data_IF_695809287976
#
_entry.id   IF_695809287976
#
_cell.length_a   1.000
_cell.length_b   1.000
_cell.length_c   1.000
_cell.angle_alpha   90.00
_cell.angle_beta   90.00
_cell.angle_gamma   90.00
#
_symmetry.space_group_name_H-M   'P 1'
#
loop_
_entity.id
_entity.type
_entity.pdbx_description
1 polymer ?
#
# COMPACT_ATOMS: atom_id res chain seq x y z
N UNK A 1 -9.19 -51.83 -14.66
CA UNK A 1 -9.37 -50.69 -14.40
C UNK A 1 -8.73 -49.96 -13.26
N UNK A 2 -7.40 -49.52 -12.96
CA UNK A 2 -6.59 -49.75 -11.93
C UNK A 2 -6.90 -48.30 -11.20
N UNK A 3 -7.32 -48.57 -10.22
CA UNK A 3 -7.69 -47.40 -9.32
C UNK A 3 -6.43 -45.91 -8.87
N UNK A 4 -5.69 -46.57 -8.92
CA UNK A 4 -4.50 -45.49 -9.03
C UNK A 4 -4.41 -44.70 -10.07
N UNK A 5 -5.02 -45.16 -11.01
CA UNK A 5 -4.64 -44.14 -12.42
C UNK A 5 -5.24 -43.25 -12.45
N UNK A 6 -6.66 -43.08 -11.57
CA UNK A 6 -7.92 -42.55 -11.51
C UNK A 6 -7.61 -41.45 -10.23
N UNK A 7 -6.99 -41.85 -9.35
CA UNK A 7 -6.69 -41.22 -8.18
C UNK A 7 -4.96 -39.71 -8.47
N UNK A 8 -4.33 -40.73 -9.42
CA UNK A 8 -3.58 -39.30 -10.54
C UNK A 8 -3.63 -38.69 -11.43
N UNK A 9 -4.73 -38.57 -12.12
CA UNK A 9 -5.69 -37.86 -12.59
C UNK A 9 -6.55 -36.85 -12.04
N UNK A 10 -6.96 -36.99 -10.69
CA UNK A 10 -7.54 -36.57 -9.69
C UNK A 10 -6.76 -34.92 -8.50
N UNK A 11 -4.98 -35.58 -8.47
CA UNK A 11 -3.94 -35.10 -7.86
C UNK A 11 -3.76 -34.11 -8.88
N UNK A 12 -3.84 -34.48 -10.70
CA UNK A 12 -3.02 -33.77 -11.10
C UNK A 12 -4.21 -32.46 -11.50
N UNK A 13 -5.25 -32.76 -11.99
CA UNK A 13 -6.65 -31.73 -12.00
C UNK A 13 -6.22 -30.73 -10.74
N UNK A 14 -6.09 -31.33 -9.83
CA UNK A 14 -6.50 -30.43 -8.30
C UNK A 14 -4.96 -29.21 -8.34
N UNK A 15 -3.97 -29.90 -8.70
CA UNK A 15 -2.86 -29.34 -9.03
C UNK A 15 -2.78 -27.90 -10.05
N UNK A 16 -3.55 -28.41 -10.98
CA UNK A 16 -3.78 -27.32 -12.12
C UNK A 16 -4.54 -26.21 -11.95
N UNK A 17 -5.60 -26.68 -10.81
CA UNK A 17 -6.83 -25.57 -10.77
C UNK A 17 -5.97 -24.26 -9.50
N UNK A 18 -5.05 -24.98 -8.54
CA UNK A 18 -4.19 -24.23 -7.80
C UNK A 18 -3.25 -23.27 -8.39
N UNK A 19 -2.81 -23.76 -9.67
CA UNK A 19 -2.04 -23.08 -10.50
C UNK A 19 -2.75 -21.94 -10.91
N UNK A 20 -3.74 -22.22 -11.44
CA UNK A 20 -4.34 -21.35 -12.45
C UNK A 20 -5.30 -19.97 -11.63
N UNK A 21 -5.63 -20.39 -10.57
CA UNK A 21 -6.32 -19.62 -9.07
C UNK A 21 -4.94 -18.32 -8.65
N UNK A 22 -3.80 -19.15 -8.88
CA UNK A 22 -2.58 -18.26 -8.52
C UNK A 22 -2.54 -17.28 -9.40
N UNK A 23 -2.22 -18.18 -10.54
CA UNK A 23 -1.89 -16.81 -12.08
C UNK A 23 -3.10 -16.04 -12.13
N UNK A 24 -4.62 -16.39 -12.29
CA UNK A 24 -5.11 -15.25 -12.16
C UNK A 24 -5.23 -14.14 -11.07
N UNK A 25 -4.55 -14.61 -10.46
CA UNK A 25 -4.66 -13.51 -9.32
C UNK A 25 -3.42 -12.62 -9.29
N UNK A 26 -2.75 -12.72 -10.36
CA UNK A 26 -1.78 -11.32 -10.78
C UNK A 26 -1.98 -11.13 -11.68
N UNK A 27 -2.35 -11.65 -13.22
CA UNK A 27 -2.86 -11.00 -13.76
C UNK A 27 -4.43 -9.87 -13.83
N UNK A 28 -4.63 -9.81 -12.93
CA UNK A 28 -6.01 -8.76 -12.76
C UNK A 28 -5.71 -7.27 -12.26
N UNK A 29 -4.47 -7.25 -11.55
CA UNK A 29 -3.45 -6.00 -11.32
C UNK A 29 -2.74 -5.24 -12.51
N UNK A 30 -3.12 -4.94 -14.01
CA UNK A 30 -2.36 -4.03 -14.45
C UNK A 30 -1.73 -3.43 -13.68
N UNK A 31 -0.57 -3.18 -13.44
CA UNK A 31 0.54 -2.07 -12.81
C UNK A 31 -0.03 -0.60 -13.60
N UNK A 32 -0.82 0.37 -13.09
CA UNK A 32 -0.54 1.78 -13.53
C UNK A 32 0.95 1.76 -13.64
N UNK A 33 1.31 2.34 -15.04
CA UNK A 33 2.71 2.71 -15.77
C UNK A 33 3.36 4.07 -14.50
N UNK A 34 4.77 3.71 -14.26
CA UNK A 34 5.42 4.36 -12.93
C UNK A 34 5.11 5.83 -13.85
N UNK A 35 4.27 6.85 -12.63
CA UNK A 35 3.90 8.07 -13.11
C UNK A 35 5.21 8.82 -12.76
N UNK A 36 5.47 9.64 -13.93
CA UNK A 36 6.69 10.61 -14.13
C UNK A 36 6.21 11.53 -13.25
N UNK A 37 6.08 12.15 -11.35
CA UNK A 37 6.38 13.27 -10.85
C UNK A 37 6.90 14.13 -11.34
N UNK A 38 5.73 14.98 -12.09
CA UNK A 38 6.35 16.64 -12.16
C UNK A 38 5.89 16.82 -10.55
N UNK A 39 6.96 17.51 -9.77
CA UNK A 39 6.83 18.25 -8.85
C UNK A 39 5.81 19.66 -9.10
N UNK A 40 4.62 19.34 -8.65
CA UNK A 40 3.49 20.15 -8.60
C UNK A 40 4.26 21.02 -7.22
N UNK A 41 4.46 22.41 -7.15
CA UNK A 41 4.66 23.11 -5.90
C UNK A 41 3.63 23.02 -4.87
N UNK A 42 3.55 23.11 -3.94
CA UNK A 42 2.78 23.23 -2.68
C UNK A 42 2.73 24.73 -2.77
N UNK A 43 1.40 25.09 -2.66
CA UNK A 43 0.98 26.69 -2.20
C UNK A 43 0.15 26.16 -1.09
N UNK A 44 0.50 26.72 0.42
CA UNK A 44 -0.35 26.59 1.59
C UNK A 44 -0.37 27.89 2.03
N UNK A 45 -1.74 28.17 1.78
CA UNK A 45 -1.93 29.80 2.01
C UNK A 45 -2.12 29.86 3.67
N UNK A 46 -1.64 30.12 4.97
CA UNK A 46 -1.59 30.19 5.98
C UNK A 46 -0.84 30.92 6.62
N UNK A 47 -1.15 32.58 7.28
CA UNK A 47 -0.49 32.92 8.12
C UNK A 47 0.04 32.51 9.33
N UNK A 48 1.34 32.25 9.64
CA UNK A 48 2.47 31.82 10.39
C UNK A 48 3.73 33.02 10.77
N UNK A 49 3.10 33.99 11.35
CA UNK A 49 4.16 34.69 11.85
C UNK A 49 5.74 34.21 12.55
N UNK A 50 6.31 33.23 11.98
CA UNK A 50 7.86 32.98 12.35
C UNK A 50 8.06 32.04 11.02
N UNK A 51 9.26 33.07 10.49
CA UNK A 51 10.04 32.22 9.50
C UNK A 51 10.27 31.07 9.76
N UNK A 52 9.79 29.98 9.46
CA UNK A 52 10.33 28.14 9.73
C UNK A 52 12.16 28.22 9.26
N UNK A 53 13.01 28.16 10.09
CA UNK A 53 14.60 27.68 10.09
C UNK A 53 14.64 26.56 9.04
N UNK A 54 15.72 26.72 8.02
CA UNK A 54 16.36 25.68 7.56
C UNK A 54 16.27 24.61 7.77
N UNK A 55 16.98 24.57 8.79
CA UNK A 55 17.44 23.01 9.93
C UNK A 55 15.93 22.33 9.92
N UNK A 56 14.37 23.15 10.27
CA UNK A 56 13.39 22.46 10.19
C UNK A 56 12.52 21.51 9.39
N UNK A 57 12.94 21.75 8.17
CA UNK A 57 12.71 21.14 6.26
C UNK A 57 13.61 20.36 6.77
N UNK A 58 14.56 20.01 7.16
CA UNK A 58 15.38 19.02 6.89
C UNK A 58 15.01 17.91 7.91
N UNK A 59 14.80 17.75 9.21
CA UNK A 59 14.46 17.35 9.83
C UNK A 59 12.72 16.21 9.42
N UNK A 60 12.21 16.58 8.71
CA UNK A 60 11.06 16.29 8.18
C UNK A 60 11.55 15.31 6.82
N UNK A 61 12.20 15.58 6.10
CA UNK A 61 12.68 15.06 4.66
C UNK A 61 13.30 13.67 4.83
N UNK A 62 13.52 13.23 6.03
CA UNK A 62 14.54 12.01 5.97
C UNK A 62 13.74 10.85 5.49
N UNK A 63 11.72 10.94 5.90
CA UNK A 63 11.77 9.80 5.77
C UNK A 63 10.82 9.50 4.06
N UNK A 64 11.27 8.60 3.53
CA UNK A 64 11.17 8.38 2.30
C UNK A 64 9.63 8.08 1.97
N UNK A 65 9.28 9.25 0.58
CA UNK A 65 7.68 9.28 0.93
C UNK A 65 7.10 8.13 0.89
N UNK A 66 7.68 7.16 0.06
CA UNK A 66 7.25 5.82 -0.89
C UNK A 66 7.77 4.32 0.12
N UNK A 67 7.61 4.96 1.61
CA UNK A 67 8.29 3.74 2.17
C UNK A 67 6.71 3.38 2.75
N UNK A 68 6.51 2.10 2.95
CA UNK A 68 5.26 1.29 3.42
C UNK A 68 5.64 2.10 4.93
N UNK A 69 3.31 2.16 5.76
CA UNK A 69 3.19 2.51 6.84
C UNK A 69 3.47 1.76 8.07
N UNK A 70 3.53 0.44 7.07
CA UNK A 70 3.46 -0.96 8.33
C UNK A 70 5.33 -1.37 8.31
N UNK A 71 5.99 -1.57 7.90
CA UNK A 71 7.14 -1.43 7.65
C UNK A 71 8.38 -0.83 6.83
N UNK A 72 9.26 -0.36 7.10
CA UNK A 72 10.36 0.96 6.25
C UNK A 72 11.07 0.34 5.06
N UNK A 73 9.75 -0.95 4.06
CA UNK A 73 10.57 -1.04 3.08
C UNK A 73 9.66 -0.44 1.96
N UNK A 74 10.32 -0.62 0.36
CA UNK A 74 9.68 0.19 -0.47
C UNK A 74 8.72 -0.45 -1.22
N UNK A 75 7.27 -0.22 -1.09
CA UNK A 75 5.98 -1.44 -1.49
C UNK A 75 5.07 -0.10 -1.11
N UNK A 76 3.90 0.25 -2.24
CA UNK A 76 2.45 0.30 -1.96
C UNK A 76 1.93 -0.48 -0.35
N UNK A 77 1.76 0.20 0.66
CA UNK A 77 1.24 -0.29 1.93
C UNK A 77 -0.22 -1.11 2.02
N UNK A 78 -0.83 -0.42 1.34
CA UNK A 78 -2.11 -1.65 0.59
C UNK A 78 -1.95 -3.14 0.68
N UNK A 79 -0.16 -3.16 -0.19
CA UNK A 79 0.12 -4.79 -0.73
C UNK A 79 1.04 -4.85 0.21
N UNK A 80 1.18 -4.39 1.68
CA UNK A 80 2.06 -5.30 2.99
C UNK A 80 1.65 -6.51 3.73
N UNK A 81 2.62 -7.48 2.77
CA UNK A 81 2.10 -8.76 3.66
C UNK A 81 2.45 -8.29 4.83
N UNK A 82 2.80 -8.02 5.69
CA UNK A 82 3.38 -7.61 7.17
C UNK A 82 1.93 -7.27 7.65
N UNK A 83 1.34 -6.05 6.83
CA UNK A 83 0.18 -5.65 7.52
C UNK A 83 -1.01 -6.58 7.51
N UNK A 84 -0.91 -7.65 6.61
CA UNK A 84 -2.42 -8.21 6.52
C UNK A 84 -2.07 -9.64 7.82
N UNK A 85 -0.55 -9.49 8.44
CA UNK A 85 -0.61 -10.32 9.68
C UNK A 85 -0.94 -9.70 10.99
N UNK A 86 -1.15 -8.26 10.56
CA UNK A 86 -1.23 -7.36 11.88
C UNK A 86 -2.56 -7.56 12.62
N UNK A 87 -3.14 -7.45 13.91
CA UNK A 87 -3.94 -7.47 14.72
C UNK A 87 -4.60 -5.62 13.66
N UNK A 88 -5.55 -5.76 13.55
CA UNK A 88 -6.75 -4.54 13.18
C UNK A 88 -6.44 -3.50 14.50
N UNK A 89 -5.70 -3.38 15.74
CA UNK A 89 -6.15 -2.43 16.06
C UNK A 89 -4.18 -1.96 16.24
N UNK A 90 -3.23 -2.76 15.59
CA UNK A 90 -1.84 -2.53 15.11
C UNK A 90 -1.98 -1.87 14.47
N UNK A 91 -2.93 -1.83 12.91
CA UNK A 91 -3.07 -1.51 12.02
C UNK A 91 -3.21 0.03 12.06
N UNK A 92 -4.36 0.28 12.78
CA UNK A 92 -5.23 1.56 13.31
C UNK A 92 -4.08 2.23 14.28
N UNK A 93 -3.54 1.94 15.01
CA UNK A 93 -2.09 2.65 15.59
C UNK A 93 -0.99 3.19 14.52
N UNK A 94 -0.51 1.94 13.77
CA UNK A 94 0.48 2.26 12.84
C UNK A 94 -0.04 3.73 11.54
N UNK A 95 -1.28 3.71 11.09
CA UNK A 95 -1.93 4.77 10.32
C UNK A 95 -1.93 6.21 11.07
N UNK A 96 -2.38 5.69 12.70
CA UNK A 96 -2.29 7.34 13.48
C UNK A 96 -1.12 7.74 13.99
N UNK A 97 0.33 6.57 13.84
CA UNK A 97 1.69 6.93 14.42
C UNK A 97 2.19 8.00 12.60
N UNK A 98 1.80 7.45 11.65
CA UNK A 98 2.42 7.70 10.53
C UNK A 98 1.15 9.43 10.08
N UNK A 99 0.26 9.83 10.49
CA UNK A 99 -0.36 10.35 10.33
C UNK A 99 -1.19 10.22 8.71
N UNK A 100 -1.09 8.89 8.17
CA UNK A 100 -2.01 8.32 6.93
C UNK A 100 -3.14 8.59 7.40
N UNK A 101 -4.06 8.84 5.85
CA UNK A 101 -5.13 8.04 5.29
C UNK A 101 -5.59 6.88 6.13
N UNK A 102 -7.32 6.89 7.21
CA UNK A 102 -7.38 5.14 6.60
C UNK A 102 -7.54 4.58 5.64
N UNK A 103 -8.04 5.38 4.47
CA UNK A 103 -8.97 4.51 3.62
C UNK A 103 -7.54 4.42 2.63
N UNK A 104 -6.91 5.15 2.08
CA UNK A 104 -5.72 5.22 0.67
C UNK A 104 -4.34 4.69 1.89
N UNK A 105 -4.09 5.11 2.87
CA UNK A 105 -3.17 4.79 3.55
C UNK A 105 -1.96 5.89 3.13
N UNK A 106 -2.17 6.67 2.45
CA UNK A 106 -1.15 7.74 1.90
C UNK A 106 -1.36 9.01 2.60
N UNK A 107 -0.43 9.62 3.04
CA UNK A 107 0.19 10.43 3.93
C UNK A 107 -0.54 11.84 3.16
N UNK A 108 -0.30 13.02 4.23
CA UNK A 108 -0.74 14.87 4.07
C UNK A 108 -2.22 14.84 3.71
N UNK A 109 -2.98 13.89 3.94
CA UNK A 109 -4.54 13.59 3.90
C UNK A 109 -5.31 13.26 4.95
N UNK A 110 -6.33 13.27 5.69
CA UNK A 110 -7.45 12.43 6.34
C UNK A 110 -8.38 12.12 5.04
N UNK A 111 -8.93 10.96 6.02
CA UNK A 111 -10.48 10.20 5.41
C UNK A 111 -11.45 11.11 4.77
N UNK A 112 -11.60 12.45 5.55
CA UNK A 112 -12.73 13.19 5.38
C UNK A 112 -12.07 13.98 3.98
N UNK A 113 -11.19 13.95 3.32
CA UNK A 113 -10.32 14.72 2.02
C UNK A 113 -9.86 13.97 1.55
N UNK A 114 -10.23 12.39 1.46
CA UNK A 114 -9.47 11.33 0.82
C UNK A 114 -10.02 11.55 -0.46
N UNK A 115 -9.66 11.39 -1.87
CA UNK A 115 -10.25 11.59 -3.39
C UNK A 115 -11.68 9.96 -3.04
N UNK A 116 -10.56 9.35 -3.06
CA UNK A 116 -10.81 7.14 -2.87
C UNK A 116 -12.08 7.75 -2.53
N UNK A 117 -12.54 8.31 -1.52
CA UNK A 117 -14.18 8.46 -0.70
C UNK A 117 -15.21 8.30 -2.08
N UNK A 118 -14.69 9.65 -2.78
CA UNK A 118 -16.12 9.71 -3.83
C UNK A 118 -15.91 8.76 -5.01
N UNK A 119 -14.87 8.28 -5.48
CA UNK A 119 -14.38 7.22 -6.73
C UNK A 119 -15.44 6.05 -6.68
#
# INVERSE_FOLDING_TARGET
MDLDGLLFLLDEIEDEERVSIATKCFTKYQFPKPWNTKHVGFKNHGEFTQAPSTSTLIATSEQNPNACIFYSGIHESGYCFKARKMSSEERQKAVQNSRSCFLCLDRGHVIAKCREKNM
#
